data_IF_993159473168
#
_entry.id   IF_993159473168
#
_cell.length_a   1.000
_cell.length_b   1.000
_cell.length_c   1.000
_cell.angle_alpha   90.00
_cell.angle_beta   90.00
_cell.angle_gamma   90.00
#
_symmetry.space_group_name_H-M   'P 1'
#
loop_
_entity.id
_entity.type
_entity.pdbx_description
1 polymer ?
#
# COMPACT_ATOMS: atom_id res chain seq x y z
N UNK A 1 38.87 14.80 -13.32
CA UNK A 1 38.41 12.77 -13.60
C UNK A 1 39.38 11.89 -14.07
N UNK A 2 39.22 10.94 -13.60
CA UNK A 2 38.18 10.29 -13.04
C UNK A 2 38.79 10.38 -11.59
N UNK A 3 38.28 9.35 -11.03
CA UNK A 3 37.19 8.04 -10.52
C UNK A 3 36.23 8.41 -9.37
N UNK A 4 35.00 7.48 -8.43
CA UNK A 4 33.96 7.03 -9.29
C UNK A 4 34.50 5.40 -9.27
N UNK A 5 33.78 5.38 -8.12
CA UNK A 5 33.12 4.14 -7.36
C UNK A 5 33.87 2.53 -7.15
N UNK A 6 33.45 1.42 -6.96
CA UNK A 6 32.00 1.19 -6.01
C UNK A 6 32.13 0.86 -4.54
N UNK A 7 31.23 0.38 -4.36
CA UNK A 7 30.79 -0.42 -2.79
C UNK A 7 29.43 -1.29 -3.17
N UNK A 8 29.86 -2.06 -4.31
CA UNK A 8 29.05 -3.31 -4.64
C UNK A 8 28.95 -4.84 -4.33
N UNK A 9 28.03 -5.60 -3.64
CA UNK A 9 28.27 -6.46 -3.04
C UNK A 9 29.28 -7.03 -2.03
N UNK A 10 28.45 -6.83 -0.59
CA UNK A 10 29.09 -7.40 0.10
C UNK A 10 27.52 -7.73 1.04
N UNK A 11 27.12 -8.86 1.45
CA UNK A 11 27.44 -9.72 1.53
C UNK A 11 26.35 -11.03 0.63
N UNK A 12 26.68 -11.89 0.26
CA UNK A 12 25.61 -13.25 -0.03
C UNK A 12 26.42 -14.31 1.17
N UNK A 13 25.37 -14.81 2.16
CA UNK A 13 26.20 -15.70 3.04
C UNK A 13 24.40 -16.82 3.14
N UNK A 14 24.74 -18.06 2.26
CA UNK A 14 23.55 -18.77 2.47
C UNK A 14 23.52 -19.81 3.76
N UNK A 15 22.71 -19.85 4.86
CA UNK A 15 22.63 -20.92 5.50
C UNK A 15 21.46 -21.94 5.67
N UNK A 16 21.40 -22.89 4.95
CA UNK A 16 20.30 -23.83 4.55
C UNK A 16 20.06 -24.62 5.82
N UNK A 17 18.96 -24.52 6.89
CA UNK A 17 18.55 -25.67 7.44
C UNK A 17 17.77 -25.40 8.98
N UNK A 18 16.61 -25.22 8.51
CA UNK A 18 15.68 -26.03 9.45
C UNK A 18 14.25 -25.97 9.06
N UNK A 19 13.41 -27.17 8.84
CA UNK A 19 11.96 -27.33 8.35
C UNK A 19 11.37 -27.96 9.34
N UNK A 20 10.77 -27.78 10.43
CA UNK A 20 10.04 -27.84 10.70
C UNK A 20 8.30 -27.94 9.94
N UNK A 21 8.35 -29.68 9.42
CA UNK A 21 7.13 -29.51 8.84
C UNK A 21 5.81 -29.34 9.60
N UNK A 22 5.09 -28.50 8.69
CA UNK A 22 3.69 -28.53 9.21
C UNK A 22 2.70 -29.37 7.76
N UNK A 23 1.83 -29.78 8.45
CA UNK A 23 0.99 -30.64 7.16
C UNK A 23 0.08 -29.57 6.27
N UNK A 24 -0.37 -29.80 5.52
CA UNK A 24 -1.50 -29.06 4.61
C UNK A 24 -2.75 -29.50 5.00
N UNK A 25 -3.80 -28.84 5.06
CA UNK A 25 -5.22 -29.78 6.50
C UNK A 25 -5.96 -28.87 6.66
N UNK A 26 -6.20 -27.59 7.15
CA UNK A 26 -6.41 -26.36 7.62
C UNK A 26 -7.99 -26.09 6.50
N UNK A 27 -9.06 -27.28 6.69
CA UNK A 27 -9.97 -27.31 6.03
C UNK A 27 -10.82 -25.71 6.04
N UNK A 28 -10.21 -24.91 5.57
CA UNK A 28 -11.79 -23.65 5.58
C UNK A 28 -12.92 -23.70 5.76
N UNK A 29 -13.26 -23.58 6.77
CA UNK A 29 -15.12 -23.88 7.08
C UNK A 29 -15.63 -22.43 6.18
N UNK A 30 -16.30 -22.87 4.81
CA UNK A 30 -16.94 -22.01 4.38
C UNK A 30 -18.27 -21.74 4.36
N UNK A 31 -18.52 -21.31 6.15
CA UNK A 31 -20.16 -21.29 7.05
C UNK A 31 -20.18 -19.76 6.16
N UNK A 32 -21.19 -19.80 5.30
CA UNK A 32 -21.99 -18.41 4.21
C UNK A 32 -22.68 -18.49 5.89
N UNK A 33 -23.15 -17.72 6.60
CA UNK A 33 -23.61 -17.58 7.41
C UNK A 33 -24.65 -16.40 6.96
N UNK A 34 -25.84 -16.75 6.99
CA UNK A 34 -26.91 -16.06 6.06
C UNK A 34 -27.84 -15.06 6.69
N UNK A 35 -27.56 -13.90 6.94
CA UNK A 35 -28.44 -12.83 7.04
C UNK A 35 -28.92 -12.82 8.21
N UNK A 36 -28.67 -11.39 8.79
CA UNK A 36 -29.43 -10.77 9.92
C UNK A 36 -29.99 -10.00 9.15
N UNK A 37 -31.35 -9.93 9.35
CA UNK A 37 -32.41 -8.64 8.67
C UNK A 37 -32.19 -7.62 9.90
N UNK A 38 -31.57 -6.31 9.84
CA UNK A 38 -31.25 -5.35 10.24
C UNK A 38 -32.40 -4.47 10.53
N UNK A 39 -33.15 -4.51 11.99
CA UNK A 39 -34.07 -3.50 12.05
C UNK A 39 -33.78 -1.81 11.76
N UNK A 40 -35.10 -1.66 10.54
CA UNK A 40 -34.84 -0.40 10.31
C UNK A 40 -34.80 0.61 10.99
N UNK A 41 -33.75 1.34 11.44
CA UNK A 41 -33.59 1.77 12.19
C UNK A 41 -33.65 3.81 11.37
N UNK A 42 -34.37 4.50 12.09
CA UNK A 42 -34.92 5.65 11.29
C UNK A 42 -32.86 6.67 10.69
N UNK A 43 -32.92 7.17 9.70
CA UNK A 43 -31.88 7.50 8.34
C UNK A 43 -31.44 8.84 9.34
N UNK A 44 -30.36 9.12 10.22
CA UNK A 44 -29.96 10.30 10.51
C UNK A 44 -28.88 11.32 9.23
N UNK A 45 -29.60 12.17 8.49
CA UNK A 45 -28.84 12.51 7.47
C UNK A 45 -27.54 13.19 7.52
N UNK A 46 -26.11 12.44 7.20
CA UNK A 46 -25.25 12.62 6.88
C UNK A 46 -24.03 12.04 6.63
N UNK A 47 -23.80 10.58 6.56
CA UNK A 47 -23.02 10.22 6.43
C UNK A 47 -22.91 8.81 5.46
N UNK A 48 -23.93 8.85 4.46
CA UNK A 48 -23.78 8.10 3.54
C UNK A 48 -22.50 8.49 2.69
N UNK A 49 -21.56 8.53 2.91
CA UNK A 49 -20.12 8.95 1.65
C UNK A 49 -20.21 7.20 1.15
N UNK A 50 -20.26 6.99 -0.18
CA UNK A 50 -19.95 5.56 -0.85
C UNK A 50 -18.75 5.39 -0.33
N UNK A 51 -18.55 4.23 -0.31
CA UNK A 51 -17.53 3.64 -0.27
C UNK A 51 -16.65 3.38 -1.74
N UNK A 52 -15.72 3.41 -2.27
CA UNK A 52 -15.66 3.48 -4.00
C UNK A 52 -15.86 1.98 -4.46
N UNK A 53 -15.84 2.07 -5.54
CA UNK A 53 -16.41 1.00 -5.94
C UNK A 53 -14.95 -0.01 -6.09
N UNK A 54 -15.09 -1.73 -6.36
CA UNK A 54 -13.91 -2.17 -5.34
C UNK A 54 -12.62 -2.26 -6.78
N UNK A 55 -13.31 -1.46 -8.44
CA UNK A 55 -12.25 -0.90 -9.49
C UNK A 55 -10.66 -0.22 -8.49
N UNK A 56 -11.08 -0.18 -7.55
CA UNK A 56 -9.38 0.74 -6.80
C UNK A 56 -8.87 -0.30 -5.88
N UNK A 57 -9.06 -1.26 -5.67
CA UNK A 57 -7.67 -2.51 -5.48
C UNK A 57 -7.55 -2.77 -6.45
N UNK A 58 -8.13 -2.62 -8.19
CA UNK A 58 -7.50 -3.08 -9.06
C UNK A 58 -6.35 -2.27 -9.30
N UNK A 59 -6.59 -1.14 -9.50
CA UNK A 59 -5.62 0.17 -9.33
C UNK A 59 -4.84 0.30 -8.72
N UNK A 60 -5.04 0.10 -7.55
CA UNK A 60 -3.84 0.21 -6.07
C UNK A 60 -2.88 -0.86 -6.71
N UNK A 61 -3.09 -2.15 -6.81
CA UNK A 61 -2.13 -3.16 -7.06
C UNK A 61 -1.53 -2.93 -8.09
N UNK A 62 -2.19 -2.47 -9.44
CA UNK A 62 -1.37 -2.00 -10.46
C UNK A 62 0.16 -1.17 -10.36
N UNK A 63 -0.66 -0.41 -9.20
CA UNK A 63 0.37 1.32 -8.77
C UNK A 63 1.42 0.57 -7.76
N UNK A 64 1.26 -0.76 -7.20
CA UNK A 64 2.30 -1.04 -6.27
C UNK A 64 2.81 -2.27 -6.79
N UNK A 65 2.34 -2.77 -7.82
CA UNK A 65 2.75 -3.70 -8.37
C UNK A 65 4.60 -2.79 -9.78
N UNK A 66 4.16 -1.88 -9.74
CA UNK A 66 4.63 -0.68 -10.64
C UNK A 66 5.66 0.14 -9.85
N UNK A 67 5.60 -0.02 -8.79
CA UNK A 67 6.61 0.66 -7.60
C UNK A 67 7.79 -0.37 -7.14
N UNK A 68 7.09 -1.65 -7.43
CA UNK A 68 7.88 -2.73 -7.20
C UNK A 68 9.05 -3.16 -8.64
N UNK A 69 8.10 -2.43 -9.83
CA UNK A 69 8.96 -2.37 -11.04
C UNK A 69 10.09 -1.00 -10.73
N UNK A 70 10.35 -0.44 -9.85
CA UNK A 70 10.62 1.10 -9.92
C UNK A 70 10.06 2.21 -11.18
N UNK A 71 8.98 1.78 -11.86
CA UNK A 71 8.42 2.80 -12.42
C UNK A 71 7.41 3.68 -11.96
N UNK A 72 7.59 4.55 -11.85
CA UNK A 72 7.18 5.55 -10.59
C UNK A 72 6.23 6.72 -11.10
N UNK A 73 6.54 6.71 -13.12
CA UNK A 73 5.54 7.12 -13.84
C UNK A 73 4.42 6.47 -14.00
N UNK A 74 4.15 5.02 -14.22
CA UNK A 74 2.66 4.72 -14.09
C UNK A 74 2.27 4.22 -12.70
N UNK A 75 3.19 4.47 -11.19
CA UNK A 75 2.64 4.40 -9.92
C UNK A 75 1.81 5.87 -9.63
N UNK A 76 2.25 7.20 -10.40
CA UNK A 76 1.72 7.95 -10.38
C UNK A 76 0.59 7.97 -11.10
N UNK A 77 0.17 7.52 -11.95
CA UNK A 77 -1.08 7.46 -12.71
C UNK A 77 -1.48 6.86 -12.47
N UNK A 78 -1.59 5.44 -11.46
CA UNK A 78 -2.49 4.92 -11.31
C UNK A 78 -2.69 5.73 -9.73
N UNK A 79 -2.09 6.20 -8.93
CA UNK A 79 -2.89 6.97 -8.03
C UNK A 79 -3.73 8.10 -8.63
N UNK A 80 -3.33 8.62 -9.64
CA UNK A 80 -3.98 10.07 -10.20
C UNK A 80 -5.37 9.77 -10.51
N UNK A 81 -5.79 7.91 -11.08
CA UNK A 81 -6.76 7.36 -11.74
C UNK A 81 -7.89 7.25 -10.33
N UNK A 82 -7.50 7.13 -9.50
CA UNK A 82 -7.66 7.15 -7.87
C UNK A 82 -8.69 8.39 -7.23
N UNK A 83 -9.81 7.64 -6.52
CA UNK A 83 -10.01 9.00 -5.96
C UNK A 83 -9.70 10.04 -5.35
N UNK A 84 -10.05 11.15 -5.26
CA UNK A 84 -8.98 12.29 -4.48
C UNK A 84 -8.78 12.24 -3.31
N UNK A 85 -10.03 11.45 -2.48
CA UNK A 85 -10.43 11.37 -0.84
C UNK A 85 -10.17 9.90 -0.67
N UNK A 86 -10.05 8.87 -1.67
CA UNK A 86 -9.81 7.41 -1.27
C UNK A 86 -8.24 7.24 -0.57
N UNK A 87 -8.68 5.83 0.50
CA UNK A 87 -7.24 5.79 1.43
C UNK A 87 -6.43 4.78 0.31
N UNK A 88 -6.87 3.89 -0.93
CA UNK A 88 -6.02 3.57 -1.90
C UNK A 88 -5.00 4.78 -2.46
N UNK A 89 -5.92 5.79 -2.55
CA UNK A 89 -4.90 6.62 -3.74
C UNK A 89 -3.90 7.83 -1.94
N UNK A 90 -3.98 7.60 -0.73
CA UNK A 90 -3.21 7.86 -0.05
C UNK A 90 -2.57 6.75 0.07
N UNK A 91 -2.58 5.68 0.35
CA UNK A 91 -1.25 4.36 0.74
C UNK A 91 -0.45 4.51 -1.03
N UNK A 92 -0.89 4.56 -1.96
CA UNK A 92 -0.38 4.87 -2.79
C UNK A 92 0.63 6.07 -2.77
N UNK A 93 0.08 7.24 -2.76
CA UNK A 93 0.89 8.29 -2.20
C UNK A 93 2.25 8.53 -1.12
N UNK A 94 1.69 7.36 0.12
CA UNK A 94 2.81 7.31 0.91
C UNK A 94 3.61 6.17 0.23
N UNK A 95 3.57 5.28 -0.74
CA UNK A 95 4.26 4.37 -1.13
C UNK A 95 5.53 4.98 -2.27
N UNK A 96 4.59 5.90 -3.17
CA UNK A 96 5.46 6.23 -3.61
C UNK A 96 6.67 7.79 -3.17
N UNK A 97 6.22 7.96 -2.13
CA UNK A 97 7.16 8.85 -0.91
C UNK A 97 8.42 8.40 -0.10
N UNK A 98 7.80 6.81 -0.31
CA UNK A 98 8.85 6.02 0.94
C UNK A 98 9.99 5.19 -0.24
N UNK A 99 9.10 4.86 -0.98
CA UNK A 99 9.81 3.57 -2.01
C UNK A 99 10.53 4.69 -3.90
N UNK A 100 9.74 5.24 -3.96
CA UNK A 100 10.18 6.07 -5.09
C UNK A 100 11.59 6.70 -5.57
N UNK A 101 12.72 6.79 -3.94
CA UNK A 101 13.93 7.24 -4.36
C UNK A 101 14.12 8.66 -4.79
N UNK A 102 14.61 8.64 -5.71
CA UNK A 102 15.24 10.35 -6.57
C UNK A 102 14.42 10.72 -7.47
N UNK A 103 13.46 9.93 -7.80
CA UNK A 103 12.72 10.45 -9.02
C UNK A 103 11.33 10.58 -8.32
N UNK A 104 11.26 11.18 -6.78
CA UNK A 104 10.24 11.91 -6.38
C UNK A 104 10.39 12.91 -5.62
N UNK A 105 10.13 14.07 -6.37
CA UNK A 105 10.61 15.39 -5.43
C UNK A 105 9.95 15.84 -4.09
N UNK A 106 10.82 16.89 -3.30
CA UNK A 106 10.18 16.54 -1.85
C UNK A 106 9.10 17.27 -1.52
N UNK A 107 8.25 18.39 -2.54
CA UNK A 107 6.86 18.90 -2.65
C UNK A 107 5.76 17.36 -2.60
N UNK A 108 6.04 16.50 -3.22
CA UNK A 108 5.73 15.18 -2.76
C UNK A 108 5.51 14.36 -1.77
N UNK A 109 6.71 14.48 -1.31
CA UNK A 109 6.99 13.74 0.02
C UNK A 109 6.03 14.90 1.03
N UNK A 110 6.21 15.80 1.19
CA UNK A 110 5.56 16.84 1.96
C UNK A 110 4.43 16.83 1.76
N UNK A 111 3.80 16.69 0.51
CA UNK A 111 2.03 16.21 0.56
C UNK A 111 1.45 15.17 0.94
N UNK A 112 2.37 13.77 0.81
CA UNK A 112 2.07 12.64 1.76
C UNK A 112 1.96 12.62 2.91
N UNK A 113 3.06 13.39 3.22
CA UNK A 113 3.31 13.48 5.07
C UNK A 113 1.87 14.67 5.42
N UNK A 114 1.04 15.21 5.06
CA UNK A 114 0.10 16.21 5.30
C UNK A 114 -1.05 15.35 5.54
N UNK A 115 -1.28 14.38 4.06
CA UNK A 115 -2.44 13.17 3.93
C UNK A 115 -2.70 13.07 5.09
N UNK A 116 -1.69 12.13 5.79
CA UNK A 116 -2.12 11.04 7.05
C UNK A 116 -1.43 11.82 8.59
N UNK A 117 -1.98 12.42 9.27
CA UNK A 117 -1.09 12.82 10.42
C UNK A 117 -1.14 11.65 11.35
N UNK A 118 0.63 11.31 12.31
CA UNK A 118 0.34 10.01 12.68
C UNK A 118 0.32 8.95 11.94
N UNK A 119 0.27 8.11 10.71
CA UNK A 119 0.49 7.24 10.56
C UNK A 119 1.62 6.59 10.81
N UNK A 120 1.81 5.23 11.28
CA UNK A 120 2.84 4.47 11.58
C UNK A 120 4.42 4.62 11.06
N UNK A 121 4.48 4.67 9.62
CA UNK A 121 5.69 4.77 9.05
C UNK A 121 6.47 6.73 9.88
N UNK A 122 5.91 7.22 10.51
CA UNK A 122 5.86 8.49 11.00
C UNK A 122 6.40 9.06 11.85
N UNK A 123 6.00 8.18 13.33
CA UNK A 123 6.26 8.45 14.02
C UNK A 123 7.89 7.95 14.63
N UNK A 124 8.78 9.32 15.29
CA UNK A 124 9.91 9.45 15.51
C UNK A 124 10.02 8.55 16.36
N UNK A 125 11.26 7.56 15.61
CA UNK A 125 12.16 6.73 16.92
C UNK A 125 12.73 7.63 18.00
N UNK A 126 12.38 6.70 19.53
CA UNK A 126 12.76 7.55 20.54
C UNK A 126 13.60 6.68 21.36
#
# INVERSE_FOLDING_TARGET
>A
MPTRRPHLLALLGAVVALMPGMAIGGSVDARMTATIPAPEAPEAPGRTQPSPPPASIAQLKSGLDALAASDIAVARNARDSLPATSLDRHILAWAIALYGGDKVPSGEIADAAKMLPGWPGTIPLR
#
